data_IF_384811411832
#
_entry.id   IF_384811411832
#
_cell.length_a   1.000
_cell.length_b   1.000
_cell.length_c   1.000
_cell.angle_alpha   90.00
_cell.angle_beta   90.00
_cell.angle_gamma   90.00
#
_symmetry.space_group_name_H-M   'P 1'
#
loop_
_entity.id
_entity.type
_entity.pdbx_description
1 polymer ?
#
# COMPACT_ATOMS: atom_id res chain seq x y z
N UNK A 1 -8.54 -2.00 -10.00
CA UNK A 1 -9.89 -1.96 -10.05
C UNK A 1 -10.13 -3.39 -8.80
N UNK A 2 -11.39 -2.55 -8.01
CA UNK A 2 -11.37 -3.44 -6.99
C UNK A 2 -12.56 -4.59 -7.79
N UNK A 3 -12.28 -5.47 -6.92
CA UNK A 3 -12.63 -6.93 -7.48
C UNK A 3 -14.06 -7.43 -7.53
N UNK A 4 -14.59 -7.37 -8.54
CA UNK A 4 -15.96 -8.08 -8.63
C UNK A 4 -16.65 -9.36 -7.80
N UNK A 5 -16.21 -9.78 -7.92
CA UNK A 5 -16.12 -11.38 -7.72
C UNK A 5 -15.68 -11.86 -6.30
N UNK A 6 -14.70 -10.75 -5.88
CA UNK A 6 -14.52 -11.01 -4.32
C UNK A 6 -15.92 -11.12 -3.50
N UNK A 7 -16.51 -9.56 -4.24
CA UNK A 7 -17.81 -9.41 -3.25
C UNK A 7 -18.71 -10.72 -3.35
N UNK A 8 -18.84 -11.26 -4.72
CA UNK A 8 -20.03 -12.13 -4.82
C UNK A 8 -19.63 -13.62 -4.20
N UNK A 9 -18.29 -13.53 -3.80
CA UNK A 9 -17.97 -14.69 -2.91
C UNK A 9 -18.09 -15.06 -1.53
N UNK A 10 -17.93 -13.58 -1.16
CA UNK A 10 -17.88 -13.07 0.20
C UNK A 10 -19.32 -13.25 0.68
N UNK A 11 -20.26 -12.69 -0.28
CA UNK A 11 -22.02 -12.51 -0.11
C UNK A 11 -21.93 -13.80 0.28
N UNK A 12 -21.72 -14.76 -0.75
CA UNK A 12 -22.31 -16.39 -1.17
C UNK A 12 -21.84 -17.13 -0.08
N UNK A 13 -20.08 -16.64 0.67
CA UNK A 13 -20.16 -17.64 1.63
C UNK A 13 -20.78 -17.08 3.09
N UNK A 14 -21.53 -15.40 3.34
CA UNK A 14 -22.48 -15.51 5.05
C UNK A 14 -23.61 -15.94 4.10
N UNK A 15 -24.72 -15.78 2.95
CA UNK A 15 -25.63 -16.33 2.61
C UNK A 15 -25.42 -17.81 3.42
N UNK A 16 -24.21 -18.63 3.03
CA UNK A 16 -23.95 -19.84 2.92
C UNK A 16 -24.27 -20.29 4.59
N UNK A 17 -23.88 -19.25 5.53
CA UNK A 17 -23.96 -19.51 6.76
C UNK A 17 -25.45 -19.27 7.52
N UNK A 18 -26.32 -18.64 6.97
CA UNK A 18 -27.55 -18.78 7.15
C UNK A 18 -28.60 -19.96 7.30
N UNK A 19 -29.20 -20.32 7.94
CA UNK A 19 -30.28 -21.68 7.58
C UNK A 19 -31.58 -20.40 7.42
N UNK A 20 -31.96 -20.08 6.48
CA UNK A 20 -33.06 -19.61 6.16
C UNK A 20 -33.22 -20.63 4.58
N UNK A 21 -34.87 -20.56 4.21
CA UNK A 21 -35.68 -20.82 2.84
C UNK A 21 -35.12 -20.30 1.46
N UNK A 22 -35.14 -21.20 0.42
CA UNK A 22 -34.54 -20.59 -0.67
C UNK A 22 -34.57 -18.67 -1.03
N UNK A 23 -35.90 -18.55 -1.27
CA UNK A 23 -36.41 -17.39 -1.31
C UNK A 23 -35.63 -16.51 -0.37
N UNK A 24 -35.63 -16.44 0.73
CA UNK A 24 -35.05 -15.69 1.17
C UNK A 24 -33.16 -15.52 1.46
N UNK A 25 -33.00 -16.71 0.98
CA UNK A 25 -31.54 -16.64 0.71
C UNK A 25 -30.97 -15.44 -0.07
N UNK A 26 -31.72 -15.47 -1.23
CA UNK A 26 -31.53 -14.48 -2.78
C UNK A 26 -31.32 -13.20 -2.20
N UNK A 27 -32.47 -12.82 -1.16
CA UNK A 27 -32.56 -11.78 -0.72
C UNK A 27 -31.45 -11.07 0.23
N UNK A 28 -31.59 -12.13 0.64
CA UNK A 28 -30.50 -11.76 1.72
C UNK A 28 -29.03 -11.32 1.40
N UNK A 29 -28.74 -12.13 0.38
CA UNK A 29 -27.27 -12.16 -0.74
C UNK A 29 -27.09 -10.81 -1.12
N UNK A 30 -28.28 -10.54 -1.74
CA UNK A 30 -28.35 -9.08 -2.35
C UNK A 30 -27.80 -7.95 -1.21
N UNK A 31 -29.03 -8.07 -0.58
CA UNK A 31 -28.59 -7.06 0.49
C UNK A 31 -26.84 -6.88 1.18
N UNK A 32 -26.90 -8.46 1.57
CA UNK A 32 -25.06 -8.36 2.07
C UNK A 32 -24.00 -7.71 0.75
N UNK A 33 -24.49 -8.45 -0.61
CA UNK A 33 -23.50 -7.58 -1.06
C UNK A 33 -23.86 -6.10 -1.39
N UNK A 34 -24.90 -5.67 -1.19
CA UNK A 34 -24.88 -3.76 -1.00
C UNK A 34 -24.08 -3.52 0.03
N UNK A 35 -24.58 -3.92 1.24
CA UNK A 35 -23.79 -3.51 2.62
C UNK A 35 -22.75 -3.97 2.05
N UNK A 36 -21.69 -4.74 1.75
CA UNK A 36 -20.62 -5.00 2.01
C UNK A 36 -20.10 -3.59 1.05
N UNK A 37 -20.35 -3.71 -0.68
CA UNK A 37 -20.55 -2.38 -1.42
C UNK A 37 -19.84 -1.03 -0.81
N UNK A 38 -21.59 -0.75 0.03
CA UNK A 38 -21.07 0.12 0.74
C UNK A 38 -20.33 0.54 1.61
N UNK A 39 -19.83 -0.29 2.40
CA UNK A 39 -18.89 -0.55 3.94
C UNK A 39 -17.59 -0.11 2.89
N UNK A 40 -17.05 -1.05 2.39
CA UNK A 40 -15.81 -0.78 1.75
C UNK A 40 -15.83 0.64 0.65
N UNK A 41 -16.90 1.12 0.28
CA UNK A 41 -16.91 2.46 -0.61
C UNK A 41 -16.46 3.54 0.61
N UNK A 42 -16.70 2.92 1.82
CA UNK A 42 -17.09 4.32 2.74
C UNK A 42 -15.71 3.77 3.93
N UNK A 43 -14.84 3.00 3.93
CA UNK A 43 -13.67 2.96 4.13
C UNK A 43 -13.01 3.35 2.89
N UNK A 44 -11.96 4.34 3.62
CA UNK A 44 -10.98 5.07 3.10
C UNK A 44 -9.88 4.18 2.13
N UNK A 45 -10.07 3.57 1.73
CA UNK A 45 -9.64 2.33 0.63
C UNK A 45 -8.50 3.38 -0.24
N UNK A 46 -7.31 3.32 -0.34
CA UNK A 46 -6.47 3.98 -0.98
C UNK A 46 -6.23 2.97 -2.84
N UNK A 47 -6.87 3.30 -3.38
CA UNK A 47 -6.81 2.90 -4.86
C UNK A 47 -5.53 1.99 -4.97
N UNK A 48 -5.40 0.85 -5.59
CA UNK A 48 -4.14 0.23 -5.92
C UNK A 48 -2.81 0.94 -6.87
N UNK A 49 -3.49 2.11 -7.62
CA UNK A 49 -3.07 3.03 -8.45
C UNK A 49 -2.54 4.35 -7.30
N UNK A 50 -3.01 4.54 -6.68
CA UNK A 50 -2.35 5.60 -5.69
C UNK A 50 -1.53 4.94 -4.34
N UNK A 51 -1.48 3.67 -3.96
CA UNK A 51 -0.52 3.37 -3.35
C UNK A 51 0.89 2.62 -4.46
N UNK A 52 0.72 2.47 -5.92
CA UNK A 52 1.81 2.37 -6.41
C UNK A 52 2.44 3.57 -6.93
N UNK A 53 1.52 4.74 -6.55
CA UNK A 53 1.98 6.14 -7.01
C UNK A 53 3.19 6.59 -5.56
N UNK A 54 2.58 6.32 -4.67
CA UNK A 54 3.04 6.47 -3.20
C UNK A 54 4.53 5.43 -3.29
N UNK A 55 4.32 4.33 -3.27
CA UNK A 55 5.94 3.39 -3.66
C UNK A 55 6.69 4.02 -4.60
N UNK A 56 6.49 4.39 -5.66
CA UNK A 56 7.43 4.84 -6.35
C UNK A 56 7.97 6.35 -5.90
N UNK A 57 7.02 7.09 -5.46
CA UNK A 57 7.50 8.29 -4.46
C UNK A 57 8.59 7.91 -3.55
N UNK A 58 8.51 6.50 -2.73
CA UNK A 58 9.60 5.51 -1.82
C UNK A 58 11.12 5.39 -2.00
N UNK A 59 10.46 4.82 -3.26
CA UNK A 59 11.38 4.39 -4.10
C UNK A 59 12.56 5.46 -4.53
N UNK A 60 12.43 6.66 -5.29
CA UNK A 60 12.97 7.85 -5.11
C UNK A 60 13.53 8.00 -4.09
N UNK A 61 13.07 8.12 -2.98
CA UNK A 61 13.17 8.68 -1.49
C UNK A 61 14.39 8.03 -1.70
N UNK A 62 14.39 6.83 -1.59
CA UNK A 62 15.46 5.46 -0.99
C UNK A 62 16.63 5.73 -2.19
N UNK A 63 16.47 6.30 -3.04
CA UNK A 63 17.40 6.02 -4.07
C UNK A 63 18.24 7.51 -4.28
N UNK A 64 17.59 9.09 -3.58
CA UNK A 64 18.10 9.91 -3.69
C UNK A 64 18.85 10.04 -2.29
N UNK A 65 18.46 9.44 -1.09
CA UNK A 65 19.32 9.04 0.19
C UNK A 65 20.82 8.08 0.37
N UNK A 66 20.76 7.91 -0.63
CA UNK A 66 22.17 6.88 -1.43
C UNK A 66 22.60 7.58 -1.96
N UNK A 67 22.58 8.80 -2.73
CA UNK A 67 23.24 9.48 -3.40
C UNK A 67 23.63 10.24 -2.69
N UNK A 68 23.21 11.35 -1.35
CA UNK A 68 23.49 11.74 -0.47
C UNK A 68 24.52 11.18 0.79
N UNK A 69 24.38 10.31 0.86
CA UNK A 69 25.39 9.40 1.96
C UNK A 69 26.85 9.13 1.03
N UNK A 70 26.54 8.26 -0.42
CA UNK A 70 27.68 8.73 -1.11
C UNK A 70 28.26 9.98 -1.01
N UNK A 71 27.58 10.87 -1.08
CA UNK A 71 28.47 12.75 -1.29
C UNK A 71 28.94 13.21 -0.39
N UNK A 72 28.43 12.63 0.74
CA UNK A 72 28.59 12.85 2.56
C UNK A 72 29.97 12.28 2.49
N UNK A 73 30.17 10.72 2.49
CA UNK A 73 31.09 9.82 2.86
C UNK A 73 32.25 10.57 1.84
N UNK A 74 31.73 10.69 0.37
CA UNK A 74 33.52 10.96 -0.42
C UNK A 74 33.40 12.69 0.04
N UNK A 75 32.52 13.41 1.09
CA UNK A 75 32.98 14.90 1.44
C UNK A 75 33.91 14.82 2.57
N UNK A 76 33.74 13.35 3.55
CA UNK A 76 34.55 12.94 4.57
C UNK A 76 35.51 12.74 4.02
N UNK A 77 35.94 11.78 3.27
CA UNK A 77 37.39 11.34 2.97
C UNK A 77 37.76 12.66 2.88
N UNK A 78 37.58 13.59 1.82
CA UNK A 78 38.31 14.64 1.05
C UNK A 78 38.53 15.69 2.32
N UNK A 79 38.15 15.80 3.54
CA UNK A 79 38.37 16.36 4.53
C UNK A 79 39.44 15.85 5.39
N UNK A 80 39.43 14.29 5.63
CA UNK A 80 40.12 13.91 5.93
C UNK A 80 41.72 13.88 5.50
N UNK A 81 41.71 13.85 4.07
CA UNK A 81 43.12 14.17 3.25
C UNK A 81 43.39 15.50 3.10
N UNK A 82 42.76 16.38 3.50
CA UNK A 82 43.18 17.85 3.54
C UNK A 82 43.77 18.24 5.38
N UNK A 83 43.39 17.46 6.14
CA UNK A 83 43.85 17.35 7.64
C UNK A 83 44.84 16.92 7.92
N UNK A 84 45.18 15.78 6.94
CA UNK A 84 46.81 15.08 7.08
C UNK A 84 47.55 15.86 6.16
N UNK A 85 47.16 16.51 5.51
CA UNK A 85 48.45 17.39 4.61
C UNK A 85 48.76 18.34 5.42
N UNK A 86 47.66 19.03 6.57
CA UNK A 86 47.59 20.20 7.11
C UNK A 86 48.74 20.05 8.32
N UNK A 87 49.27 18.80 8.73
CA UNK A 87 50.04 18.22 9.94
C UNK A 87 51.10 17.54 9.54
N UNK A 88 51.48 17.62 8.02
CA UNK A 88 52.80 17.46 7.98
C UNK A 88 54.24 18.85 7.92
N UNK A 89 55.02 18.36 9.01
CA UNK A 89 55.74 20.13 9.07
C UNK A 89 56.88 19.92 8.17
#
# INVERSE_FOLDING_TARGET
>A
MFNNSFFEDLSSRLSAIIPLGEEVRDDLRTKIEQLLKSSFASLDLLSREEFDTQRQALDRAEQRIKELEQTLTKLGKKFELLEGQSTSP
#
